data_IF_269270079198
#
_entry.id   IF_269270079198
#
_cell.length_a   1.000
_cell.length_b   1.000
_cell.length_c   1.000
_cell.angle_alpha   90.00
_cell.angle_beta   90.00
_cell.angle_gamma   90.00
#
_symmetry.space_group_name_H-M   'P 1'
#
loop_
_entity.id
_entity.type
_entity.pdbx_description
1 polymer ?
#
# COMPACT_ATOMS: atom_id res chain seq x y z
N UNK A 1 20.98 -12.75 -12.06
CA UNK A 1 20.90 -13.18 -10.43
C UNK A 1 19.31 -13.55 -10.32
N UNK A 2 18.82 -14.29 -9.69
CA UNK A 2 17.53 -14.87 -8.91
C UNK A 2 17.10 -14.18 -7.65
N UNK A 3 16.27 -13.47 -7.46
CA UNK A 3 16.01 -12.53 -6.46
C UNK A 3 15.33 -13.76 -5.38
N UNK A 4 15.81 -13.89 -4.35
CA UNK A 4 15.77 -15.01 -3.13
C UNK A 4 14.27 -14.64 -2.52
N UNK A 5 14.07 -15.48 -1.83
CA UNK A 5 12.10 -15.49 -1.75
C UNK A 5 12.43 -14.72 0.17
N UNK A 6 13.53 -14.52 0.48
CA UNK A 6 13.44 -13.45 2.26
C UNK A 6 13.62 -11.82 1.07
N UNK A 7 14.17 -11.56 0.18
CA UNK A 7 13.95 -10.29 -0.19
C UNK A 7 12.92 -9.84 -0.42
N UNK A 8 12.08 -11.02 -2.00
CA UNK A 8 10.38 -10.79 -2.29
C UNK A 8 9.64 -10.48 -1.04
N UNK A 9 9.70 -11.44 0.05
CA UNK A 9 8.78 -10.69 1.36
C UNK A 9 9.52 -9.32 2.22
N UNK A 10 10.55 -9.65 2.40
CA UNK A 10 11.38 -8.24 3.17
C UNK A 10 10.19 -6.93 2.06
N UNK A 11 10.61 -6.71 0.80
CA UNK A 11 9.95 -5.55 -0.20
C UNK A 11 8.65 -5.61 0.01
N UNK A 12 7.67 -7.16 0.10
CA UNK A 12 5.96 -6.94 0.44
C UNK A 12 6.13 -6.45 1.60
N UNK A 13 6.65 -6.70 2.73
CA UNK A 13 6.02 -6.11 3.67
C UNK A 13 6.59 -4.53 4.15
N UNK A 14 7.19 -4.26 3.46
CA UNK A 14 7.84 -2.91 3.29
C UNK A 14 6.44 -2.10 2.40
N UNK A 15 6.02 -2.43 1.34
CA UNK A 15 5.04 -1.92 0.71
C UNK A 15 3.92 -1.86 1.26
N UNK A 16 3.50 -3.16 2.20
CA UNK A 16 2.28 -3.12 3.00
C UNK A 16 2.26 -1.82 4.26
N UNK A 17 3.63 -1.86 5.02
CA UNK A 17 3.84 -1.15 5.77
C UNK A 17 3.82 0.50 5.14
N UNK A 18 3.91 0.68 4.30
CA UNK A 18 4.12 1.99 3.90
C UNK A 18 2.72 2.55 3.20
N UNK A 19 2.36 1.64 2.69
CA UNK A 19 0.49 1.68 2.69
C UNK A 19 -0.20 1.85 4.02
N UNK A 20 0.15 1.20 4.89
CA UNK A 20 -0.38 1.47 6.04
C UNK A 20 -0.10 2.78 7.08
N UNK A 21 0.97 3.50 6.85
CA UNK A 21 1.55 4.41 7.50
C UNK A 21 1.14 5.57 6.78
N UNK A 22 0.72 5.80 5.27
CA UNK A 22 0.28 6.75 4.44
C UNK A 22 -0.90 6.57 4.54
N UNK A 23 -2.20 5.68 4.90
CA UNK A 23 -3.24 5.61 5.66
C UNK A 23 -3.61 6.17 6.61
N UNK A 24 -2.81 6.08 7.32
CA UNK A 24 -2.96 6.62 8.68
C UNK A 24 -2.52 8.20 8.99
N UNK A 25 -1.51 8.05 8.26
CA UNK A 25 -1.21 9.82 7.89
C UNK A 25 -2.24 10.74 7.28
N UNK A 26 -2.74 10.22 6.36
CA UNK A 26 -3.77 10.72 5.52
C UNK A 26 -5.29 10.89 6.36
N UNK A 27 -5.76 10.08 7.07
CA UNK A 27 -6.84 9.63 8.60
C UNK A 27 -6.51 11.07 9.04
N UNK A 28 -5.46 11.36 10.02
CA UNK A 28 -4.78 12.07 10.50
C UNK A 28 -4.94 13.11 10.44
N UNK A 29 -4.65 13.80 9.18
CA UNK A 29 -4.47 15.53 8.36
C UNK A 29 -5.82 15.37 8.01
N UNK A 30 -6.56 14.44 8.10
CA UNK A 30 -8.38 14.64 7.21
C UNK A 30 -8.59 15.02 8.44
N UNK A 31 -8.83 14.29 9.62
CA UNK A 31 -9.62 14.74 10.88
C UNK A 31 -9.25 16.24 11.03
N UNK A 32 -8.17 16.46 10.86
CA UNK A 32 -7.86 17.92 11.40
C UNK A 32 -8.18 18.85 10.62
N UNK A 33 -8.55 18.40 9.64
CA UNK A 33 -8.58 19.61 8.46
C UNK A 33 -10.28 19.70 8.15
N UNK A 34 -10.96 18.94 8.63
CA UNK A 34 -12.32 18.76 8.58
C UNK A 34 -12.85 19.78 9.74
N UNK A 35 -12.30 19.55 11.21
CA UNK A 35 -12.76 20.30 12.38
C UNK A 35 -12.14 21.65 12.63
N UNK A 36 -11.03 21.84 11.87
CA UNK A 36 -10.44 23.24 11.47
C UNK A 36 -11.00 24.18 10.51
N UNK A 37 -10.80 23.45 9.08
CA UNK A 37 -11.15 23.92 7.67
C UNK A 37 -12.73 23.94 7.27
N UNK A 38 -13.47 23.22 6.95
CA UNK A 38 -14.81 23.24 6.91
C UNK A 38 -15.43 23.75 8.16
N UNK A 39 -15.39 23.48 9.27
CA UNK A 39 -16.58 23.90 9.88
C UNK A 39 -15.92 25.62 10.37
N UNK A 40 -15.11 26.11 10.03
CA UNK A 40 -15.00 27.50 10.37
C UNK A 40 -15.09 28.50 9.08
N UNK A 41 -14.63 27.78 7.84
CA UNK A 41 -14.55 28.70 6.51
C UNK A 41 -15.80 28.26 5.96
N UNK A 42 -17.03 29.01 6.45
CA UNK A 42 -18.70 28.97 6.15
C UNK A 42 -18.55 30.28 4.82
N UNK A 43 -18.68 29.90 3.57
CA UNK A 43 -19.02 30.71 2.11
C UNK A 43 -17.88 31.98 1.97
N UNK A 44 -16.49 31.56 1.81
CA UNK A 44 -15.40 32.52 0.96
C UNK A 44 -15.07 31.35 -0.13
N UNK A 45 -14.65 31.82 -1.21
CA UNK A 45 -13.66 31.52 -2.55
C UNK A 45 -12.67 30.13 -1.75
N UNK A 46 -12.04 30.97 -0.79
CA UNK A 46 -10.79 30.12 0.00
C UNK A 46 -10.84 28.65 0.18
N UNK A 47 -12.33 28.43 0.98
CA UNK A 47 -13.27 27.19 0.76
C UNK A 47 -12.94 26.47 0.31
N UNK A 48 -13.82 26.99 -1.13
CA UNK A 48 -13.63 25.96 -2.15
C UNK A 48 -12.81 25.61 -2.67
N UNK A 49 -11.85 26.26 -3.16
CA UNK A 49 -10.74 26.29 -3.55
C UNK A 49 -9.87 25.04 -2.51
N UNK A 50 -9.77 25.48 -1.44
CA UNK A 50 -9.40 24.48 -0.24
C UNK A 50 -9.82 22.88 -0.72
N UNK A 51 -11.15 22.97 -0.26
CA UNK A 51 -11.85 21.93 -0.59
C UNK A 51 -11.69 20.92 -2.19
N UNK A 52 -11.26 21.55 -3.20
CA UNK A 52 -10.70 21.28 -4.29
C UNK A 52 -9.36 20.25 -3.89
N UNK A 53 -8.61 21.14 -3.72
CA UNK A 53 -6.92 20.62 -3.26
C UNK A 53 -7.15 19.58 -2.09
N UNK A 54 -8.32 19.38 -1.55
CA UNK A 54 -8.07 18.58 -0.77
C UNK A 54 -8.71 17.20 -1.10
N UNK A 55 -10.02 17.07 -2.14
CA UNK A 55 -10.63 16.09 -2.90
C UNK A 55 -9.69 14.77 -3.85
N UNK A 56 -8.90 16.21 -4.39
CA UNK A 56 -7.48 16.07 -4.90
C UNK A 56 -6.59 15.08 -4.64
N UNK A 57 -6.09 15.81 -2.90
CA UNK A 57 -5.00 15.00 -2.07
C UNK A 57 -5.72 13.60 -1.73
N UNK A 58 -7.07 13.33 -1.21
CA UNK A 58 -7.56 11.99 -0.35
C UNK A 58 -7.78 11.08 -1.63
N UNK A 59 -7.88 11.55 -2.93
CA UNK A 59 -8.19 10.64 -4.18
C UNK A 59 -6.67 10.09 -4.14
N UNK A 60 -5.65 11.17 -4.52
CA UNK A 60 -4.35 10.74 -4.50
C UNK A 60 -3.56 9.85 -3.61
N UNK A 61 -4.13 9.82 -2.36
CA UNK A 61 -3.27 9.02 -1.19
C UNK A 61 -3.87 7.99 -1.37
N UNK A 62 -5.29 7.46 -1.74
CA UNK A 62 -6.35 6.11 -1.73
C UNK A 62 -5.32 5.74 -2.95
N UNK A 63 -4.79 6.26 -4.22
CA UNK A 63 -4.24 5.71 -5.26
C UNK A 63 -3.06 4.70 -5.01
N UNK A 64 -2.11 5.97 -3.93
CA UNK A 64 -0.49 5.51 -3.55
C UNK A 64 -1.23 4.25 -2.40
N UNK A 65 -1.80 4.19 -1.86
CA UNK A 65 -2.20 3.13 -0.42
C UNK A 65 -2.14 1.92 -1.65
N UNK A 66 -3.83 2.13 -2.29
CA UNK A 66 -3.80 1.07 -3.26
C UNK A 66 -2.61 0.09 -4.20
N UNK A 67 -1.94 0.95 -4.40
CA UNK A 67 -0.74 0.93 -5.32
C UNK A 67 0.13 0.16 -4.43
N UNK A 68 0.50 0.88 -3.38
CA UNK A 68 1.37 -0.11 -2.66
C UNK A 68 1.49 -1.54 -2.24
N UNK A 69 -0.37 -1.15 -1.41
CA UNK A 69 -0.89 -2.58 -1.13
C UNK A 69 -0.81 -3.98 -2.13
N UNK A 70 -1.23 -3.25 -3.70
CA UNK A 70 -0.88 -3.93 -4.96
C UNK A 70 0.63 -4.90 -4.80
N UNK A 71 1.47 -3.97 -5.17
CA UNK A 71 2.60 -4.70 -5.00
C UNK A 71 2.96 -5.34 -4.19
N UNK A 72 2.60 -4.99 -3.06
CA UNK A 72 2.51 -5.96 -1.41
C UNK A 72 2.36 -7.44 -1.73
N UNK A 73 1.04 -7.57 -2.13
CA UNK A 73 0.15 -8.44 -2.79
C UNK A 73 1.18 -9.35 -3.84
N UNK A 74 1.31 -8.56 -4.67
CA UNK A 74 2.42 -9.67 -5.55
C UNK A 74 3.73 -10.07 -5.57
N UNK A 75 4.43 -9.21 -4.81
CA UNK A 75 5.11 -9.63 -4.25
C UNK A 75 5.42 -11.02 -3.18
N UNK A 76 4.68 -11.07 -2.55
CA UNK A 76 4.13 -12.08 -1.77
C UNK A 76 3.51 -13.14 -2.52
N UNK A 77 3.15 -13.59 -3.57
CA UNK A 77 2.25 -14.28 -4.28
C UNK A 77 3.23 -15.16 -5.04
N UNK A 78 4.12 -14.02 -5.54
CA UNK A 78 5.56 -14.21 -6.45
C UNK A 78 6.20 -15.45 -5.64
N UNK A 79 6.57 -14.88 -4.58
CA UNK A 79 7.62 -15.54 -3.06
C UNK A 79 6.59 -17.11 -3.17
N UNK A 80 5.32 -17.12 -2.78
CA UNK A 80 4.84 -18.62 -2.82
C UNK A 80 4.88 -19.10 -4.00
N UNK A 81 4.86 -18.64 -4.77
CA UNK A 81 4.80 -19.32 -6.28
C UNK A 81 6.51 -20.17 -6.42
N UNK A 82 7.43 -19.25 -5.95
CA UNK A 82 8.81 -20.02 -5.80
C UNK A 82 9.15 -20.85 -4.34
N UNK A 83 8.38 -20.85 -3.19
CA UNK A 83 8.24 -21.99 -2.34
C UNK A 83 7.91 -23.10 -2.97
N UNK A 84 6.55 -23.09 -3.26
CA UNK A 84 5.77 -23.99 -4.46
C UNK A 84 7.20 -25.19 -5.20
N UNK A 85 7.55 -24.11 -5.85
CA UNK A 85 8.15 -24.83 -6.95
C UNK A 85 9.12 -25.14 -6.73
N UNK A 86 9.78 -25.10 -5.74
CA UNK A 86 10.99 -25.29 -5.18
C UNK A 86 10.71 -26.87 -4.17
N UNK A 87 9.22 -26.93 -3.70
CA UNK A 87 8.78 -28.10 -2.81
C UNK A 87 8.26 -29.13 -4.07
N UNK A 88 7.73 -28.96 -4.96
CA UNK A 88 7.57 -29.91 -6.05
C UNK A 88 8.56 -30.36 -6.62
N UNK A 89 9.89 -29.79 -6.46
CA UNK A 89 11.57 -30.04 -7.65
C UNK A 89 11.72 -31.18 -6.36
N UNK A 90 11.79 -30.76 -5.16
CA UNK A 90 12.01 -31.83 -3.79
C UNK A 90 11.10 -32.99 -3.81
N UNK A 91 9.96 -33.13 -4.02
CA UNK A 91 8.92 -33.86 -3.55
C UNK A 91 9.34 -35.24 -4.95
N UNK A 92 9.80 -34.66 -5.95
CA UNK A 92 10.07 -35.39 -7.37
C UNK A 92 11.85 -36.10 -7.21
N UNK A 93 12.33 -34.99 -6.53
CA UNK A 93 13.79 -35.87 -6.32
C UNK A 93 12.85 -37.22 -5.40
N UNK A 94 12.75 -37.09 -4.36
CA UNK A 94 12.54 -37.82 -2.66
C UNK A 94 11.82 -38.63 -3.41
N UNK A 95 11.26 -39.11 -4.74
CA UNK A 95 10.09 -40.34 -5.55
C UNK A 95 11.19 -41.12 -6.72
N UNK A 96 12.08 -40.13 -6.66
CA UNK A 96 12.99 -40.69 -7.64
C UNK A 96 14.21 -41.74 -6.87
N UNK A 97 14.12 -41.73 -5.36
CA UNK A 97 15.39 -42.42 -4.58
C UNK A 97 14.60 -43.66 -3.77
#
# INVERSE_FOLDING_TARGET
MKVDIATLQGMAGRCQAEAGDTTARHTALSAGINTSVLEGWTDSQAAVQFTELYEKWRLSSQGLSEALTGMGQLLTNVAAAYQQHEAEMAARIGAMI
#
